data_IF_019950539791
#
_entry.id   IF_019950539791
#
_cell.length_a   1.000
_cell.length_b   1.000
_cell.length_c   1.000
_cell.angle_alpha   90.00
_cell.angle_beta   90.00
_cell.angle_gamma   90.00
#
_symmetry.space_group_name_H-M   'P 1'
#
loop_
_entity.id
_entity.type
_entity.pdbx_description
1 polymer ?
#
# COMPACT_ATOMS: atom_id res chain seq x y z
N UNK A 1 1.57 17.13 -6.85
CA UNK A 1 0.72 17.21 -8.25
C UNK A 1 -0.41 17.83 -7.93
N UNK A 2 -0.96 18.95 -8.40
CA UNK A 2 -2.76 19.30 -8.11
C UNK A 2 -3.22 18.86 -9.60
N UNK A 3 -4.63 18.56 -9.55
CA UNK A 3 -5.69 19.13 -10.71
C UNK A 3 -6.70 19.40 -10.07
N UNK A 4 -7.60 20.14 -10.68
CA UNK A 4 -8.41 20.74 -9.84
C UNK A 4 -8.48 21.48 -8.57
N UNK A 5 -7.44 22.00 -7.85
CA UNK A 5 -6.89 22.06 -6.62
C UNK A 5 -7.21 20.78 -5.83
N UNK A 6 -6.66 20.02 -5.83
CA UNK A 6 -7.23 18.70 -5.16
C UNK A 6 -5.48 18.22 -5.38
N UNK A 7 -4.90 17.77 -4.59
CA UNK A 7 -3.75 17.32 -4.37
C UNK A 7 -4.10 15.77 -4.94
N UNK A 8 -3.20 15.21 -6.08
CA UNK A 8 -2.79 13.65 -6.06
C UNK A 8 -1.32 13.39 -5.52
N UNK A 9 -1.70 12.37 -4.48
CA UNK A 9 -0.94 11.72 -3.87
C UNK A 9 0.34 10.83 -4.31
N UNK A 10 1.38 11.46 -4.12
CA UNK A 10 2.67 9.86 -4.84
C UNK A 10 3.50 9.70 -3.51
N UNK A 11 4.55 8.88 -3.78
CA UNK A 11 4.68 8.09 -3.10
C UNK A 11 5.15 9.06 -1.43
N UNK A 12 5.81 9.96 -1.33
CA UNK A 12 6.25 10.98 -0.56
C UNK A 12 5.15 11.07 0.63
N UNK A 13 3.97 11.10 0.07
CA UNK A 13 3.22 11.43 0.86
C UNK A 13 2.75 10.55 1.66
N UNK A 14 3.15 9.18 1.27
CA UNK A 14 2.26 7.99 2.27
C UNK A 14 2.66 8.17 3.69
N UNK A 15 3.48 8.56 4.23
CA UNK A 15 4.17 8.58 5.38
C UNK A 15 3.16 9.28 6.23
N UNK A 16 2.73 10.42 5.33
CA UNK A 16 2.07 11.15 6.44
C UNK A 16 0.81 10.53 6.12
N UNK A 17 -0.07 10.26 5.27
CA UNK A 17 -1.21 9.69 5.11
C UNK A 17 -1.48 8.32 5.98
N UNK A 18 -0.51 7.71 6.29
CA UNK A 18 -0.61 6.46 6.90
C UNK A 18 -0.62 6.78 8.57
N UNK A 19 -0.03 7.90 8.73
CA UNK A 19 0.13 8.25 10.10
C UNK A 19 -1.19 9.35 10.84
N UNK A 20 -2.02 9.70 9.78
CA UNK A 20 -3.01 10.37 9.83
C UNK A 20 -4.14 10.06 10.46
N UNK A 21 -5.13 10.82 11.57
CA UNK A 21 -6.73 9.59 12.18
C UNK A 21 -7.77 10.30 10.86
N UNK A 22 -7.05 10.05 9.75
CA UNK A 22 -8.44 10.06 9.04
C UNK A 22 -9.20 8.60 7.97
N UNK A 23 -10.05 7.90 7.79
CA UNK A 23 -10.81 6.73 7.01
C UNK A 23 -10.12 7.01 5.44
N UNK A 24 -10.00 7.62 5.31
CA UNK A 24 -9.75 7.91 3.63
C UNK A 24 -9.36 8.91 2.78
N UNK A 25 -8.05 8.80 2.39
CA UNK A 25 -7.53 9.78 1.55
C UNK A 25 -7.62 9.88 -0.07
N UNK A 26 -8.04 11.22 -0.38
CA UNK A 26 -8.31 11.76 -2.20
C UNK A 26 -6.94 13.29 -2.43
N UNK A 27 -6.61 12.82 -3.62
CA UNK A 27 -7.07 11.87 -4.44
C UNK A 27 -5.60 11.06 -4.69
N UNK A 28 -5.89 9.83 -5.68
CA UNK A 28 -4.64 9.07 -6.01
C UNK A 28 -4.86 8.68 -7.42
N UNK A 29 -3.88 8.64 -8.22
CA UNK A 29 -4.52 8.51 -9.94
C UNK A 29 -2.74 7.38 -10.15
N UNK A 30 -3.37 6.24 -10.52
CA UNK A 30 -2.68 4.93 -10.87
C UNK A 30 -2.02 4.84 -12.14
N UNK A 31 -2.22 6.26 -13.17
CA UNK A 31 -1.30 6.59 -14.54
C UNK A 31 -0.28 7.13 -14.13
N UNK A 32 0.00 7.86 -12.87
CA UNK A 32 1.00 8.68 -12.92
C UNK A 32 1.55 8.31 -11.19
N UNK A 33 0.98 7.71 -10.56
CA UNK A 33 1.73 6.92 -9.08
C UNK A 33 1.24 5.39 -8.28
N UNK A 34 1.24 4.59 -9.81
CA UNK A 34 0.72 3.47 -9.54
C UNK A 34 1.13 2.64 -8.23
N UNK A 35 2.71 2.76 -8.27
CA UNK A 35 3.30 2.83 -7.03
C UNK A 35 2.80 2.66 -5.71
N UNK A 36 2.16 4.36 -5.58
CA UNK A 36 1.66 4.93 -4.22
C UNK A 36 0.85 3.60 -3.62
N UNK A 37 -0.15 3.96 -4.79
CA UNK A 37 -1.12 2.88 -4.64
C UNK A 37 -1.02 1.47 -4.04
N UNK A 38 0.05 0.93 -4.40
CA UNK A 38 0.36 -0.41 -4.32
C UNK A 38 1.05 -0.81 -3.29
N UNK A 39 1.92 0.37 -2.13
CA UNK A 39 2.51 0.43 -1.60
C UNK A 39 1.31 0.68 -0.13
N UNK A 40 0.39 1.55 -0.67
CA UNK A 40 -0.69 1.67 0.16
C UNK A 40 -1.36 0.27 0.68
N UNK A 41 -2.05 -0.20 0.09
CA UNK A 41 -2.49 -1.30 -0.35
C UNK A 41 -1.89 -2.21 0.43
N UNK A 42 -0.79 -2.34 0.23
CA UNK A 42 0.00 -3.58 0.42
C UNK A 42 0.08 -3.53 2.08
N UNK A 43 0.59 -2.35 2.54
CA UNK A 43 0.50 -1.71 4.42
C UNK A 43 -0.53 -1.80 4.76
N UNK A 44 -1.65 -1.81 4.24
CA UNK A 44 -3.38 -1.61 5.04
C UNK A 44 -3.38 -3.40 4.85
N UNK A 45 -2.99 -4.15 4.17
CA UNK A 45 -3.17 -5.46 4.14
C UNK A 45 -2.72 -6.27 5.21
N UNK A 46 -0.98 -5.49 5.13
CA UNK A 46 0.17 -5.87 6.26
C UNK A 46 -0.75 -5.85 7.57
N UNK A 47 -1.20 -4.23 7.56
CA UNK A 47 -1.58 -3.61 9.28
C UNK A 47 -2.90 -4.59 9.87
N UNK A 48 -3.89 -5.09 8.95
CA UNK A 48 -4.84 -5.81 9.06
C UNK A 48 -4.39 -7.00 9.54
N UNK A 49 -3.68 -8.11 8.97
CA UNK A 49 -2.71 -9.29 8.86
C UNK A 49 -2.65 -9.72 10.13
N UNK A 50 -1.83 -8.20 10.66
CA UNK A 50 -0.96 -8.79 12.17
C UNK A 50 -1.88 -8.28 12.90
N UNK A 51 -2.84 -7.29 12.79
CA UNK A 51 -4.14 -6.88 13.66
C UNK A 51 -5.09 -8.21 14.27
N UNK A 52 -5.19 -8.95 13.13
CA UNK A 52 -6.13 -10.46 13.36
C UNK A 52 -6.45 -10.94 14.47
N UNK A 53 -7.46 -10.74 15.67
CA UNK A 53 -7.73 -11.91 16.30
C UNK A 53 -8.53 -12.93 16.38
N UNK A 54 -8.22 -13.78 14.41
CA UNK A 54 -8.43 -14.75 14.77
C UNK A 54 -7.53 -15.48 13.48
N UNK A 55 -7.47 -16.66 13.73
CA UNK A 55 -6.41 -17.60 13.32
C UNK A 55 -6.61 -16.82 11.46
N UNK A 56 -5.85 -16.60 10.68
CA UNK A 56 -5.51 -16.24 9.34
C UNK A 56 -5.87 -17.24 8.21
N UNK A 57 -6.41 -17.39 7.30
CA UNK A 57 -6.42 -18.12 6.08
C UNK A 57 -5.49 -18.11 5.30
N UNK A 58 -5.24 -19.44 5.16
CA UNK A 58 -3.96 -18.82 4.10
C UNK A 58 -4.57 -18.69 2.50
N UNK A 59 -5.75 -18.66 2.42
CA UNK A 59 -6.07 -17.96 1.12
C UNK A 59 -5.55 -16.59 1.22
N UNK A 60 -5.89 -15.60 2.64
CA UNK A 60 -5.53 -14.06 3.15
C UNK A 60 -3.97 -14.14 2.88
N UNK A 61 -3.10 -14.28 2.73
CA UNK A 61 -1.43 -14.19 2.30
C UNK A 61 -1.72 -14.27 0.71
N UNK A 62 -2.88 -14.65 -0.23
CA UNK A 62 -2.13 -14.73 -1.38
C UNK A 62 -2.92 -13.02 -1.75
N UNK A 63 -1.79 -12.50 -1.50
CA UNK A 63 -1.46 -11.31 -2.61
C UNK A 63 -1.23 -11.13 -3.99
N UNK A 64 -2.14 -11.62 -4.91
CA UNK A 64 -1.74 -11.88 -6.32
C UNK A 64 -0.56 -10.63 -6.64
N UNK A 65 0.89 -11.27 -6.36
CA UNK A 65 1.86 -10.57 -6.96
C UNK A 65 1.45 -9.55 -8.14
N UNK A 66 0.87 -9.31 -8.81
CA UNK A 66 1.42 -8.83 -10.20
C UNK A 66 2.31 -8.79 -10.57
N UNK A 67 2.83 -9.73 -11.70
CA UNK A 67 3.94 -10.23 -12.28
C UNK A 67 4.40 -8.98 -12.98
N UNK A 68 5.65 -7.89 -12.11
CA UNK A 68 6.21 -7.03 -12.59
C UNK A 68 7.57 -7.74 -12.69
N UNK A 69 8.02 -8.42 -14.09
CA UNK A 69 9.28 -9.50 -14.06
C UNK A 69 10.31 -8.94 -12.84
N UNK A 70 10.30 -9.87 -12.01
CA UNK A 70 11.52 -9.83 -10.81
C UNK A 70 12.67 -9.20 -11.56
N UNK A 71 12.76 -8.28 -10.44
CA UNK A 71 14.18 -7.70 -10.06
C UNK A 71 14.20 -6.80 -9.16
N UNK A 72 14.67 -7.30 -7.74
CA UNK A 72 14.61 -6.61 -6.19
C UNK A 72 13.47 -6.33 -5.63
N UNK A 73 13.11 -7.43 -5.35
CA UNK A 73 12.57 -7.19 -3.40
C UNK A 73 13.22 -8.14 -3.02
N UNK A 74 14.58 -7.76 -1.84
CA UNK A 74 14.99 -9.14 -0.91
C UNK A 74 14.40 -8.95 0.07
N UNK A 75 13.44 -9.76 0.08
CA UNK A 75 13.20 -10.41 1.33
C UNK A 75 14.06 -10.95 2.59
N UNK A 76 14.75 -9.64 3.44
CA UNK A 76 15.83 -10.29 4.33
C UNK A 76 14.75 -10.82 4.91
N UNK A 77 14.91 -12.16 5.49
CA UNK A 77 14.94 -13.04 6.53
C UNK A 77 15.09 -12.97 7.56
N UNK A 78 14.65 -12.81 8.33
CA UNK A 78 16.11 -12.70 10.24
C UNK A 78 15.61 -13.73 10.89
N UNK A 79 17.13 -13.92 11.23
CA UNK A 79 16.94 -15.12 12.10
C UNK A 79 16.63 -14.64 13.41
#
# INVERSE_FOLDING_TARGET
RYVRDICIYGMDDLSWIINKNSMFANKFESATSPEALDCLEQWHRNKVLNQAGVAIEPSWLLATRRNRNDSHASVRSGT
#
